data_IF_346730968466
#
_entry.id   IF_346730968466
#
_cell.length_a   1.000
_cell.length_b   1.000
_cell.length_c   1.000
_cell.angle_alpha   90.00
_cell.angle_beta   90.00
_cell.angle_gamma   90.00
#
_symmetry.space_group_name_H-M   'P 1'
#
loop_
_entity.id
_entity.type
_entity.pdbx_description
1 polymer ?
#
# COMPACT_ATOMS: atom_id res chain seq x y z
N UNK A 1 -8.03 -13.31 -12.93
CA UNK A 1 -6.79 -13.27 -12.37
C UNK A 1 -7.09 -12.42 -10.93
N UNK A 2 -6.88 -11.30 -10.98
CA UNK A 2 -6.66 -9.99 -9.54
C UNK A 2 -8.16 -10.04 -9.00
N UNK A 3 -9.11 -10.55 -9.32
CA UNK A 3 -10.37 -10.14 -9.09
C UNK A 3 -10.77 -11.62 -8.46
N UNK A 4 -10.46 -12.66 -9.32
CA UNK A 4 -10.98 -14.09 -8.51
C UNK A 4 -9.87 -14.30 -7.27
N UNK A 5 -9.20 -13.96 -7.56
CA UNK A 5 -7.99 -14.07 -6.03
C UNK A 5 -8.90 -13.12 -5.02
N UNK A 6 -9.08 -11.95 -4.85
CA UNK A 6 -9.65 -11.06 -4.14
C UNK A 6 -11.26 -11.65 -3.87
N UNK A 7 -12.10 -11.85 -4.81
CA UNK A 7 -13.62 -12.78 -4.11
C UNK A 7 -13.07 -14.39 -3.63
N UNK A 8 -11.86 -14.81 -4.06
CA UNK A 8 -11.72 -15.75 -3.43
C UNK A 8 -11.62 -15.33 -1.83
N UNK A 9 -10.33 -14.95 -1.23
CA UNK A 9 -10.19 -14.16 -0.19
C UNK A 9 -11.81 -14.01 0.75
N UNK A 10 -12.30 -12.95 -0.15
CA UNK A 10 -13.50 -13.02 0.66
C UNK A 10 -14.45 -14.13 1.11
N UNK A 11 -14.61 -14.98 -0.34
CA UNK A 11 -15.33 -16.15 -0.10
C UNK A 11 -14.98 -17.38 1.47
N UNK A 12 -13.80 -17.42 1.13
CA UNK A 12 -13.05 -18.31 2.07
C UNK A 12 -12.85 -17.78 3.27
N UNK A 13 -13.50 -16.42 3.36
CA UNK A 13 -12.82 -15.57 4.93
C UNK A 13 -11.91 -16.02 5.24
N UNK A 14 -10.84 -15.54 4.72
CA UNK A 14 -9.28 -15.38 4.76
C UNK A 14 -8.98 -13.92 5.57
N UNK A 15 -8.33 -13.82 6.98
CA UNK A 15 -8.18 -12.76 7.36
C UNK A 15 -6.37 -12.32 7.36
N UNK A 16 -5.96 -11.16 7.70
CA UNK A 16 -4.86 -10.79 7.91
C UNK A 16 -4.60 -10.25 6.40
N UNK A 17 -5.34 -10.47 6.04
CA UNK A 17 -4.67 -10.37 3.86
C UNK A 17 -3.76 -8.31 4.03
N UNK A 18 -2.73 -8.48 3.07
CA UNK A 18 -2.06 -7.26 2.99
C UNK A 18 -1.32 -7.03 2.08
N UNK A 19 -1.51 -6.46 1.25
CA UNK A 19 -0.86 -5.80 -0.18
C UNK A 19 0.18 -5.14 0.23
N UNK A 20 1.75 -5.39 -0.46
CA UNK A 20 3.03 -4.64 -0.33
C UNK A 20 3.42 -5.03 -1.93
N UNK A 21 3.95 -3.46 -2.03
CA UNK A 21 4.29 -3.18 -3.76
C UNK A 21 5.82 -2.83 -3.32
N UNK A 22 6.63 -2.89 -4.33
CA UNK A 22 7.97 -2.91 -4.18
C UNK A 22 8.35 -1.87 -5.41
N UNK A 23 8.19 -2.66 -6.53
CA UNK A 23 8.73 -1.83 -8.11
C UNK A 23 8.39 -0.56 -8.21
N UNK A 24 7.48 0.47 -7.69
CA UNK A 24 7.20 1.39 -8.10
C UNK A 24 8.23 2.86 -7.59
N UNK A 25 8.12 3.48 -8.16
CA UNK A 25 9.31 4.80 -8.12
C UNK A 25 8.96 5.65 -7.55
N UNK A 26 7.75 5.55 -6.29
CA UNK A 26 7.28 6.17 -5.15
C UNK A 26 6.89 5.14 -4.08
N UNK A 27 6.54 6.34 -2.81
CA UNK A 27 5.62 5.47 -1.73
C UNK A 27 4.30 6.06 -1.57
N UNK A 28 3.48 4.98 -1.47
CA UNK A 28 1.63 5.88 -1.17
C UNK A 28 1.16 4.48 -0.38
N UNK A 29 0.14 4.86 0.54
CA UNK A 29 -0.77 3.85 0.78
C UNK A 29 -2.38 3.97 0.00
N UNK A 30 -2.74 2.84 -0.28
CA UNK A 30 -4.42 3.40 -0.53
C UNK A 30 -5.13 2.02 0.43
N UNK A 31 -6.43 2.44 0.63
CA UNK A 31 -7.45 1.73 0.92
C UNK A 31 -8.42 1.21 0.06
N UNK A 32 -8.88 0.48 -0.64
CA UNK A 32 -9.60 -0.49 -1.32
C UNK A 32 -10.68 -1.12 -0.80
N UNK A 33 -12.45 -0.71 -1.49
CA UNK A 33 -13.42 -0.75 -0.78
C UNK A 33 -14.36 -1.21 -1.90
N UNK A 34 -15.20 -1.61 -2.11
CA UNK A 34 -16.22 -2.27 -2.75
C UNK A 34 -17.51 -1.48 -3.12
N UNK A 35 -17.55 -0.25 -1.99
CA UNK A 35 -18.61 0.68 -1.79
C UNK A 35 -18.73 1.89 -3.07
N UNK A 36 -16.98 2.12 -3.38
CA UNK A 36 -16.52 2.59 -4.05
C UNK A 36 -16.13 2.32 -5.55
N UNK A 37 -16.03 0.93 -5.48
CA UNK A 37 -15.33 0.27 -6.72
C UNK A 37 -16.88 -0.22 -7.84
N UNK A 38 -15.51 -0.74 -9.29
CA UNK A 38 -16.81 -1.01 -10.23
C UNK A 38 -16.95 -2.69 -9.82
N UNK A 39 -15.67 -3.10 -9.54
CA UNK A 39 -16.16 -4.71 -9.55
C UNK A 39 -16.56 -4.94 -7.57
N UNK A 40 -17.57 -5.08 -7.30
CA UNK A 40 -18.15 -5.45 -6.15
C UNK A 40 -17.46 -6.81 -4.95
N UNK A 41 -17.08 -7.87 -5.80
CA UNK A 41 -17.38 -8.87 -4.78
C UNK A 41 -15.81 -9.34 -4.21
N UNK A 42 -15.63 -8.33 -3.16
CA UNK A 42 -14.15 -8.74 -3.06
C UNK A 42 -14.78 -8.02 -1.29
N UNK A 43 -13.47 -8.29 -0.11
CA UNK A 43 -13.68 -7.71 1.21
C UNK A 43 -12.63 -6.34 1.63
N UNK A 44 -12.68 -5.66 1.45
CA UNK A 44 -11.94 -4.12 1.87
C UNK A 44 -10.31 -4.46 2.15
N UNK A 45 -9.11 -3.86 1.27
CA UNK A 45 -8.04 -4.24 1.77
C UNK A 45 -7.12 -2.71 1.71
N UNK A 46 -5.57 -2.98 2.74
CA UNK A 46 -4.75 -1.83 2.07
C UNK A 46 -3.62 -2.57 0.93
N UNK A 47 -3.29 -1.27 0.53
CA UNK A 47 -2.06 -1.34 0.24
C UNK A 47 -0.75 -0.66 0.18
N UNK A 48 0.27 -1.02 0.42
CA UNK A 48 1.12 -0.09 0.81
C UNK A 48 2.71 -0.03 -0.44
N UNK A 49 2.99 1.33 -0.58
CA UNK A 49 3.62 1.21 -2.04
C UNK A 49 4.96 1.81 -1.17
N UNK A 50 5.97 0.98 -1.93
CA UNK A 50 7.42 1.99 -1.15
C UNK A 50 8.75 1.49 -2.40
N UNK A 51 9.23 2.72 -2.84
CA UNK A 51 10.13 2.58 -3.30
C UNK A 51 10.48 4.04 -4.29
N UNK A 52 11.62 4.23 -4.68
CA UNK A 52 12.73 3.17 -5.25
C UNK A 52 13.31 3.37 -4.10
N UNK A 53 14.34 2.68 -3.96
CA UNK A 53 16.29 2.41 -3.69
C UNK A 53 16.81 2.47 -4.90
N UNK A 54 17.84 3.66 -4.92
CA UNK A 54 18.37 3.88 -5.56
C UNK A 54 18.09 3.85 -7.23
N UNK A 55 16.95 4.02 -7.70
CA UNK A 55 16.43 3.81 -8.76
C UNK A 55 15.81 5.33 -9.34
N UNK A 56 15.62 5.79 -10.54
CA UNK A 56 15.07 7.27 -10.89
C UNK A 56 13.64 6.87 -9.86
N UNK A 57 13.27 8.38 -9.58
CA UNK A 57 11.80 8.88 -9.14
C UNK A 57 10.66 9.48 -10.22
N UNK A 58 9.51 8.76 -10.30
CA UNK A 58 8.31 9.12 -11.01
C UNK A 58 6.93 9.96 -10.27
N UNK A 59 6.98 10.73 -11.39
CA UNK A 59 5.02 10.78 -10.39
C UNK A 59 3.84 9.58 -10.41
N UNK A 60 3.13 9.45 -9.39
CA UNK A 60 2.43 9.02 -8.93
C UNK A 60 1.19 8.79 -10.37
N UNK A 61 0.83 7.28 -10.74
CA UNK A 61 0.17 7.08 -11.79
C UNK A 61 -1.40 7.54 -11.10
N UNK A 62 -2.57 7.88 -12.27
CA UNK A 62 -3.49 7.33 -11.65
C UNK A 62 -4.00 6.64 -11.32
N UNK A 63 -5.05 6.15 -10.39
CA UNK A 63 -5.38 4.69 -9.89
C UNK A 63 -6.35 4.61 -10.70
N UNK A 64 -6.82 3.21 -11.27
CA UNK A 64 -8.54 3.25 -12.31
C UNK A 64 -9.57 2.48 -11.05
N UNK A 65 -10.62 2.60 -10.91
CA UNK A 65 -11.49 2.67 -10.24
C UNK A 65 -12.30 1.34 -10.04
N UNK A 66 -11.48 0.46 -10.80
CA UNK A 66 -12.16 -1.17 -10.89
C UNK A 66 -12.15 -1.69 -9.52
N UNK A 67 -11.11 -1.54 -7.88
CA UNK A 67 -11.26 -2.20 -6.75
C UNK A 67 -11.83 -0.74 -5.75
N UNK A 68 -12.00 0.57 -6.25
CA UNK A 68 -12.36 1.79 -5.38
C UNK A 68 -11.46 2.55 -4.63
N UNK A 69 -10.23 2.50 -5.27
CA UNK A 69 -9.05 3.21 -4.67
C UNK A 69 -9.27 3.91 -4.01
N UNK A 70 -9.03 4.18 -2.46
CA UNK A 70 -8.57 5.79 -1.89
C UNK A 70 -7.62 5.64 -1.81
N UNK A 71 -6.21 7.29 -2.12
CA UNK A 71 -5.26 6.90 -1.74
C UNK A 71 -4.99 8.05 -1.12
N UNK A 72 -5.20 7.27 0.21
CA UNK A 72 -4.90 8.14 1.86
C UNK A 72 -3.66 8.89 1.77
N UNK A 73 -2.43 8.24 1.00
CA UNK A 73 -0.96 9.09 1.27
C UNK A 73 -0.57 8.99 -0.35
N UNK A 74 0.40 9.38 -0.69
CA UNK A 74 1.47 9.79 -1.99
C UNK A 74 2.41 10.67 -1.69
N UNK A 75 3.98 10.01 -1.76
CA UNK A 75 4.77 10.99 -1.71
C UNK A 75 5.34 10.47 -3.20
N UNK A 76 5.71 11.72 -4.45
CA UNK A 76 6.12 11.36 -5.65
C UNK A 76 6.53 12.56 -5.79
N UNK A 77 7.74 12.16 -6.75
CA UNK A 77 8.24 13.82 -7.56
C UNK A 77 7.04 14.21 -8.90
N UNK A 78 7.16 15.81 -9.30
CA UNK A 78 6.45 16.11 -9.89
C UNK A 78 7.07 15.54 -11.33
N UNK A 79 7.85 15.55 -11.52
CA UNK A 79 8.92 14.51 -12.78
C UNK A 79 9.09 13.40 -13.09
N UNK A 80 9.45 13.22 -14.33
CA UNK A 80 10.05 11.78 -14.45
C UNK A 80 11.32 11.34 -14.37
N UNK A 81 12.01 10.80 -13.67
CA UNK A 81 13.18 10.15 -13.84
C UNK A 81 14.36 11.15 -13.30
N UNK A 82 13.76 11.68 -11.80
CA UNK A 82 14.25 11.87 -10.59
C UNK A 82 15.66 11.18 -10.06
N UNK A 83 17.10 11.66 -10.46
CA UNK A 83 17.99 11.31 -10.22
C UNK A 83 17.84 10.62 -8.38
N UNK A 84 18.05 9.49 -7.81
CA UNK A 84 18.00 9.26 -6.27
C UNK A 84 19.38 10.37 -5.66
N UNK A 85 20.32 10.77 -6.30
CA UNK A 85 20.51 11.83 -5.15
C UNK A 85 20.14 13.64 -5.27
N UNK A 86 18.85 13.36 -5.85
CA UNK A 86 18.10 14.87 -5.70
C UNK A 86 16.94 14.67 -4.64
N UNK A 87 16.59 13.39 -4.24
CA UNK A 87 15.19 13.30 -3.40
C UNK A 87 15.60 12.26 -2.38
N UNK A 88 14.97 12.40 -1.23
CA UNK A 88 15.40 11.06 -0.03
C UNK A 88 14.86 10.16 -0.96
N UNK A 89 15.30 8.75 -0.76
CA UNK A 89 14.69 7.41 -0.83
C UNK A 89 13.95 6.83 -0.28
N UNK A 90 13.23 5.93 -0.61
CA UNK A 90 11.81 5.83 0.32
C UNK A 90 12.26 3.67 0.35
N UNK A 91 11.57 3.63 1.62
CA UNK A 91 11.42 1.85 2.30
C UNK A 91 9.93 2.04 3.14
N UNK A 92 9.96 0.95 3.14
CA UNK A 92 8.73 0.26 3.90
C UNK A 92 9.01 -0.96 4.88
N UNK A 93 8.57 -0.42 6.37
CA UNK A 93 8.85 -1.10 7.82
C UNK A 93 7.94 -1.65 8.21
N UNK A 94 7.54 -2.95 8.39
CA UNK A 94 6.39 -3.30 8.64
C UNK A 94 6.95 -4.40 10.02
N UNK A 95 6.03 -3.86 11.43
CA UNK A 95 6.31 -4.74 12.47
C UNK A 95 5.24 -5.37 13.31
N UNK A 96 4.63 -6.38 13.39
CA UNK A 96 3.67 -7.55 13.87
C UNK A 96 4.45 -7.29 15.59
N UNK A 97 3.86 -6.98 16.63
CA UNK A 97 3.57 -7.04 17.46
C UNK A 97 3.93 -8.38 18.22
N UNK A 98 4.13 -8.90 19.21
CA UNK A 98 4.24 -10.41 19.53
C UNK A 98 2.96 -10.93 20.78
N UNK A 99 2.50 -9.52 21.12
CA UNK A 99 1.63 -9.96 22.22
C UNK A 99 0.02 -9.89 21.57
N UNK A 100 -0.22 -8.81 21.11
CA UNK A 100 -1.32 -8.15 20.61
C UNK A 100 -1.57 -8.57 18.88
N UNK A 101 -0.45 -9.59 18.21
CA UNK A 101 -0.51 -9.60 16.88
C UNK A 101 -1.08 -8.37 15.98
N UNK A 102 -1.20 -7.42 16.56
CA UNK A 102 -0.81 -5.93 15.34
C UNK A 102 0.03 -6.08 14.82
N UNK A 103 -0.14 -5.38 13.35
CA UNK A 103 0.20 -5.48 12.26
C UNK A 103 0.91 -3.52 12.23
N UNK A 104 1.82 -3.14 12.47
CA UNK A 104 2.22 -1.67 12.05
C UNK A 104 3.05 -1.43 10.47
N UNK A 105 1.87 -0.98 9.49
CA UNK A 105 3.17 -0.49 8.25
C UNK A 105 3.44 0.75 8.26
N UNK A 106 5.06 1.14 8.51
CA UNK A 106 5.56 2.52 8.04
C UNK A 106 6.13 2.96 7.08
N UNK A 107 5.68 3.71 6.62
CA UNK A 107 6.64 4.44 4.89
C UNK A 107 7.40 5.21 5.43
N UNK A 108 8.59 5.07 5.06
CA UNK A 108 9.57 5.78 5.62
C UNK A 108 10.60 6.24 4.05
N UNK A 109 11.31 7.80 4.81
CA UNK A 109 12.39 8.00 4.25
C UNK A 109 13.54 8.09 4.76
N UNK A 110 14.63 7.66 3.81
CA UNK A 110 15.87 8.22 3.95
C UNK A 110 16.36 9.14 4.62
N UNK A 111 17.20 8.83 6.02
CA UNK A 111 17.48 9.94 7.24
C UNK A 111 16.39 9.14 8.33
N UNK A 112 15.78 8.71 8.37
CA UNK A 112 15.02 7.93 9.48
C UNK A 112 13.49 8.37 9.74
N UNK A 113 12.96 9.49 9.04
CA UNK A 113 11.56 10.26 9.18
C UNK A 113 10.51 9.06 8.56
N UNK A 114 9.78 8.71 9.40
CA UNK A 114 8.32 8.11 9.04
C UNK A 114 7.25 9.02 8.39
N UNK A 115 7.06 8.88 7.20
CA UNK A 115 6.00 9.29 6.29
C UNK A 115 4.41 9.52 6.87
N UNK A 116 3.97 7.87 7.02
CA UNK A 116 2.75 7.21 7.35
C UNK A 116 3.11 6.42 7.72
N UNK A 117 1.64 5.66 8.52
CA UNK A 117 1.56 4.90 9.37
C UNK A 117 0.10 4.50 9.09
N UNK A 118 -0.13 2.66 9.77
CA UNK A 118 -0.90 2.20 9.57
C UNK A 118 -0.91 1.03 10.48
N UNK A 119 -1.85 1.45 11.36
CA UNK A 119 -1.80 -0.03 12.03
C UNK A 119 -3.15 -1.09 12.00
N UNK A 120 -2.92 -2.30 11.11
CA UNK A 120 -3.87 -3.60 10.89
C UNK A 120 -4.13 -4.46 12.35
N UNK A 121 -5.42 -4.57 12.25
CA UNK A 121 -5.55 -6.20 13.04
C UNK A 121 -5.37 -7.05 12.24
N UNK A 122 -5.38 -8.01 13.72
CA UNK A 122 -5.22 -9.36 13.48
C UNK A 122 -6.98 -9.79 12.89
N UNK A 123 -6.79 -11.46 12.28
CA UNK A 123 -8.11 -11.99 12.56
C UNK A 123 -9.47 -11.08 12.25
N UNK A 124 -9.08 -10.06 11.00
CA UNK A 124 -10.25 -9.36 10.02
C UNK A 124 -9.97 -9.43 9.04
N UNK A 125 -11.28 -10.20 8.01
CA UNK A 125 -11.51 -10.30 7.29
C UNK A 125 -11.61 -9.08 6.52
N UNK A 126 -10.83 -8.17 5.75
CA UNK A 126 -11.07 -7.14 5.05
C UNK A 126 -10.95 -5.93 6.25
N UNK A 127 -10.07 -5.11 6.06
CA UNK A 127 -9.69 -3.69 6.57
C UNK A 127 -9.02 -2.28 6.01
#
# INVERSE_FOLDING_TARGET
>A
QIAELLRFIKHRRITGTVWLTADVHYTSAQHYAPERAAFKDFAPFWEFVSGPLAAGGFPANALDDTFGPDRVFVRAPDRANVSPMESPQYFGEVEIDGDSAELTVRLRAEGGSVLFTKVLRPGRVGQ
#
